data_IF_933673603276
#
_entry.id   IF_933673603276
#
_cell.length_a   1.000
_cell.length_b   1.000
_cell.length_c   1.000
_cell.angle_alpha   90.00
_cell.angle_beta   90.00
_cell.angle_gamma   90.00
#
_symmetry.space_group_name_H-M   'P 1'
#
loop_
_entity.id
_entity.type
_entity.pdbx_description
1 polymer ?
#
# COMPACT_ATOMS: atom_id res chain seq x y z
N UNK A 1 -28.73 11.66 1.47
CA UNK A 1 -27.70 11.36 2.77
C UNK A 1 -26.09 10.96 2.61
N UNK A 2 -25.02 12.13 2.82
CA UNK A 2 -23.82 11.74 2.71
C UNK A 2 -22.58 12.26 3.75
N UNK A 3 -21.78 11.10 3.76
CA UNK A 3 -21.07 11.52 5.05
C UNK A 3 -20.06 12.33 4.81
N UNK A 4 -19.78 13.60 5.30
CA UNK A 4 -18.74 14.70 5.31
C UNK A 4 -17.43 14.02 6.77
N UNK A 5 -17.64 13.52 7.06
CA UNK A 5 -16.90 13.00 8.54
C UNK A 5 -16.79 11.84 9.27
N UNK A 6 -15.81 11.52 10.04
CA UNK A 6 -15.81 10.62 11.19
C UNK A 6 -14.75 10.68 12.21
N UNK A 7 -14.99 10.38 13.68
CA UNK A 7 -13.85 9.97 14.52
C UNK A 7 -14.22 8.95 15.10
N UNK A 8 -13.39 8.11 16.00
CA UNK A 8 -13.55 7.42 16.77
C UNK A 8 -12.59 6.99 17.60
N UNK A 9 -12.65 7.25 19.22
CA UNK A 9 -11.69 6.60 20.21
C UNK A 9 -11.29 5.27 19.93
N UNK A 10 -11.38 4.01 18.69
CA UNK A 10 -10.83 3.21 18.38
C UNK A 10 -10.41 3.49 16.79
N UNK A 11 -10.09 4.17 16.15
CA UNK A 11 -9.91 4.57 14.70
C UNK A 11 -8.78 4.28 14.52
N UNK A 12 -8.32 3.17 13.52
CA UNK A 12 -7.50 2.76 12.99
C UNK A 12 -6.80 3.74 12.00
N UNK A 13 -7.42 4.89 11.47
CA UNK A 13 -6.60 5.56 10.74
C UNK A 13 -5.74 6.36 11.48
N UNK A 14 -4.12 6.74 11.09
CA UNK A 14 -3.14 6.72 11.14
C UNK A 14 -2.79 8.47 10.37
N UNK A 15 -2.69 9.23 11.05
CA UNK A 15 -2.72 10.23 9.96
C UNK A 15 -0.78 10.41 9.68
N UNK A 16 0.62 10.13 10.55
CA UNK A 16 1.06 10.39 10.91
C UNK A 16 2.13 9.21 9.56
N UNK A 17 1.07 8.38 9.33
CA UNK A 17 1.54 7.13 8.44
C UNK A 17 0.94 7.68 6.79
N UNK A 18 -0.05 8.60 7.28
CA UNK A 18 -0.86 8.63 5.88
C UNK A 18 -0.42 9.82 5.06
N UNK A 19 0.17 10.57 5.96
CA UNK A 19 0.46 12.13 5.48
C UNK A 19 1.42 12.25 4.21
N UNK A 20 1.23 13.04 3.32
CA UNK A 20 2.86 13.16 2.07
C UNK A 20 3.77 14.08 3.35
N UNK A 21 3.62 14.50 3.81
CA UNK A 21 4.73 15.20 5.10
C UNK A 21 5.52 14.04 5.31
N UNK A 22 7.44 14.32 5.37
CA UNK A 22 7.78 13.54 5.53
C UNK A 22 8.16 13.23 7.05
N UNK A 23 7.24 12.39 7.53
CA UNK A 23 7.19 11.71 8.65
C UNK A 23 8.20 10.55 8.48
N UNK A 24 8.97 10.20 9.67
CA UNK A 24 10.02 8.77 9.58
C UNK A 24 9.39 7.51 9.82
N UNK A 25 8.15 7.99 10.09
CA UNK A 25 6.99 6.42 10.50
C UNK A 25 7.11 5.50 9.13
N UNK A 26 6.94 5.75 7.93
CA UNK A 26 7.09 5.10 6.90
C UNK A 26 8.13 5.79 5.57
N UNK A 27 8.87 4.36 5.66
CA UNK A 27 9.86 4.34 4.42
C UNK A 27 9.44 3.84 3.20
N UNK A 28 9.08 5.20 2.01
CA UNK A 28 8.74 4.43 0.93
C UNK A 28 9.75 3.72 0.20
N UNK A 29 10.65 3.74 0.13
CA UNK A 29 11.68 2.50 -0.57
C UNK A 29 11.18 0.99 -0.27
N UNK A 30 10.52 0.91 0.75
CA UNK A 30 9.93 -0.49 0.92
C UNK A 30 9.50 -0.87 0.33
N UNK A 31 8.33 0.04 -0.03
CA UNK A 31 7.20 -0.13 -0.78
C UNK A 31 7.57 -0.62 -2.23
N UNK A 32 8.94 -0.55 -3.22
CA UNK A 32 9.39 -1.21 -4.08
C UNK A 32 9.86 -2.94 -4.29
N UNK A 33 10.01 -2.91 -2.79
CA UNK A 33 10.60 -4.70 -2.47
C UNK A 33 8.91 -5.32 -2.47
N UNK A 34 8.34 -4.64 -1.75
CA UNK A 34 6.55 -5.36 -1.34
C UNK A 34 5.88 -5.31 -2.74
N UNK A 35 6.27 -4.20 -3.58
CA UNK A 35 5.61 -4.72 -4.92
C UNK A 35 6.02 -5.90 -5.81
N UNK A 36 7.42 -5.36 -6.30
CA UNK A 36 8.16 -6.69 -6.36
C UNK A 36 7.93 -7.98 -5.93
N UNK A 37 7.95 -8.45 -4.53
CA UNK A 37 7.51 -9.81 -3.89
C UNK A 37 6.09 -10.17 -4.28
N UNK A 38 5.47 -9.26 -4.02
CA UNK A 38 3.75 -9.79 -4.02
C UNK A 38 3.39 -9.89 -5.45
N UNK A 39 3.52 -8.65 -6.55
CA UNK A 39 3.27 -9.12 -7.30
C UNK A 39 4.08 -10.27 -8.51
N UNK A 40 5.09 -11.00 -7.83
CA UNK A 40 5.61 -12.03 -8.38
C UNK A 40 5.14 -13.14 -9.10
N UNK A 41 4.05 -13.51 -8.27
CA UNK A 41 3.35 -14.97 -8.79
C UNK A 41 2.63 -14.52 -10.11
N UNK A 42 2.11 -13.62 -10.01
CA UNK A 42 0.82 -12.96 -11.37
C UNK A 42 2.39 -12.67 -12.32
N UNK A 43 3.17 -11.92 -12.10
CA UNK A 43 4.04 -11.77 -13.24
C UNK A 43 4.46 -13.23 -13.53
N UNK A 44 4.79 -14.57 -13.07
CA UNK A 44 5.45 -15.86 -13.62
C UNK A 44 4.00 -16.42 -13.89
N UNK A 45 2.95 -16.36 -13.76
CA UNK A 45 1.96 -16.64 -14.24
C UNK A 45 1.84 -15.85 -16.00
N UNK A 46 1.82 -14.84 -15.97
CA UNK A 46 1.81 -14.15 -16.97
C UNK A 46 3.11 -14.98 -18.33
N UNK A 47 4.41 -14.83 -17.84
CA UNK A 47 4.58 -15.25 -18.48
C UNK A 47 5.04 -16.58 -18.86
N UNK A 48 4.96 -17.72 -18.35
CA UNK A 48 4.28 -18.97 -18.70
C UNK A 48 2.97 -19.43 -19.85
N UNK A 49 2.00 -17.90 -19.65
CA UNK A 49 1.02 -17.93 -20.35
C UNK A 49 1.67 -17.19 -22.19
N UNK A 50 2.87 -16.58 -21.66
CA UNK A 50 3.18 -16.01 -23.12
C UNK A 50 4.34 -16.67 -23.95
N UNK A 51 4.50 -17.97 -23.05
CA UNK A 51 5.40 -18.92 -23.92
C UNK A 51 7.02 -18.96 -23.58
N UNK A 52 7.09 -18.38 -22.15
CA UNK A 52 8.15 -18.74 -21.71
C UNK A 52 8.45 -19.81 -20.88
#
# INVERSE_FOLDING_TARGET
VTVVGRKSPNSLYRQDISSFENGDVYNQADAAGFIHLYGLPTRVRAMLEQGI
#
